data_IF_904273608544
#
_entry.id   IF_904273608544
#
_cell.length_a   1.000
_cell.length_b   1.000
_cell.length_c   1.000
_cell.angle_alpha   90.00
_cell.angle_beta   90.00
_cell.angle_gamma   90.00
#
_symmetry.space_group_name_H-M   'P 1'
#
loop_
_entity.id
_entity.type
_entity.pdbx_description
1 polymer ?
#
# COMPACT_ATOMS: atom_id res chain seq x y z
N UNK A 1 -9.91 13.44 6.01
CA UNK A 1 -10.42 13.52 4.38
C UNK A 1 -12.09 12.61 4.99
N UNK A 2 -13.00 12.93 4.34
CA UNK A 2 -14.15 12.01 4.35
C UNK A 2 -13.95 10.53 3.57
N UNK A 3 -14.35 9.45 4.07
CA UNK A 3 -14.22 7.98 3.58
C UNK A 3 -15.39 7.63 2.40
N UNK A 4 -14.91 7.43 1.46
CA UNK A 4 -16.05 6.94 0.08
C UNK A 4 -15.88 5.39 0.41
N UNK A 5 -17.26 4.92 -0.54
CA UNK A 5 -17.36 3.75 -1.40
C UNK A 5 -16.87 4.05 -2.44
N UNK A 6 -16.13 3.31 -3.17
CA UNK A 6 -15.57 3.86 -4.65
C UNK A 6 -16.47 2.59 -5.49
N UNK A 7 -16.27 3.10 -6.75
CA UNK A 7 -16.58 1.44 -7.51
C UNK A 7 -14.95 0.13 -7.60
N UNK A 8 -16.07 -0.77 -7.51
CA UNK A 8 -15.19 -2.34 -7.31
C UNK A 8 -14.47 -2.27 -8.72
N UNK A 9 -13.23 -2.27 -8.96
CA UNK A 9 -12.25 -2.62 -9.99
C UNK A 9 -11.46 -3.54 -10.09
N UNK A 10 -10.95 -4.61 -10.93
CA UNK A 10 -9.70 -5.05 -10.79
C UNK A 10 -8.61 -4.70 -10.78
N UNK A 11 -7.67 -5.02 -10.19
CA UNK A 11 -6.49 -4.48 -10.29
C UNK A 11 -5.00 -5.54 -10.46
N UNK A 12 -4.66 -6.56 -11.15
CA UNK A 12 -4.15 -7.18 -11.43
C UNK A 12 -3.03 -6.67 -11.78
N UNK A 13 -1.77 -7.39 -11.78
CA UNK A 13 -0.05 -6.79 -11.54
C UNK A 13 0.86 -8.07 -12.31
N UNK A 14 1.67 -7.83 -13.17
CA UNK A 14 2.90 -8.03 -13.05
C UNK A 14 3.56 -8.52 -12.12
N UNK A 15 4.36 -9.70 -12.05
CA UNK A 15 5.53 -9.89 -11.65
C UNK A 15 6.45 -8.17 -11.15
N UNK A 16 6.69 -8.28 -11.81
CA UNK A 16 7.71 -7.16 -12.03
C UNK A 16 7.21 -5.64 -11.66
N UNK A 17 6.43 -5.23 -12.31
CA UNK A 17 4.97 -4.42 -11.66
C UNK A 17 4.74 -4.72 -9.48
N UNK A 18 5.20 -5.49 -9.30
CA UNK A 18 4.88 -5.72 -7.86
C UNK A 18 6.09 -5.63 -7.16
N UNK A 19 7.55 -6.48 -7.68
CA UNK A 19 8.42 -6.50 -7.50
C UNK A 19 9.11 -4.52 -7.38
N UNK A 20 8.41 -4.11 -8.81
CA UNK A 20 9.14 -2.69 -8.74
C UNK A 20 8.46 -1.74 -7.28
N UNK A 21 7.17 -1.82 -7.13
CA UNK A 21 6.50 -1.19 -6.11
C UNK A 21 7.10 -1.55 -4.47
N UNK A 22 7.45 -2.88 -4.67
CA UNK A 22 8.05 -3.12 -3.33
C UNK A 22 9.67 -2.62 -3.51
N UNK A 23 10.30 -2.24 -3.92
CA UNK A 23 11.51 -1.47 -4.48
C UNK A 23 11.28 -0.45 -3.91
N UNK A 24 10.64 -0.04 -4.76
CA UNK A 24 10.29 1.66 -4.42
C UNK A 24 9.80 2.01 -3.11
N UNK A 25 9.04 1.23 -2.43
CA UNK A 25 8.34 1.61 -1.10
C UNK A 25 9.50 1.16 -0.25
N UNK A 26 10.29 0.30 -0.18
CA UNK A 26 11.56 -0.43 0.34
C UNK A 26 12.45 1.04 1.04
N UNK A 27 13.37 1.35 -0.37
CA UNK A 27 13.72 2.83 -0.80
C UNK A 27 12.84 3.69 0.36
N UNK A 28 11.67 4.26 -0.21
CA UNK A 28 11.21 4.93 0.50
C UNK A 28 11.31 5.09 2.13
N UNK A 29 11.06 3.88 2.34
CA UNK A 29 10.98 3.48 4.20
C UNK A 29 12.32 3.24 4.72
N UNK A 30 13.36 2.71 4.16
CA UNK A 30 14.17 2.20 4.98
C UNK A 30 15.36 2.39 4.85
N UNK A 31 15.69 3.28 3.10
CA UNK A 31 16.85 3.79 2.60
C UNK A 31 17.51 2.62 2.55
N UNK A 32 17.47 2.09 2.25
CA UNK A 32 18.23 0.69 1.65
C UNK A 32 17.34 -0.04 0.61
N UNK A 33 18.05 -1.41 0.13
CA UNK A 33 17.26 -1.85 -0.95
C UNK A 33 17.02 -3.38 -0.73
N UNK A 34 15.95 -3.56 -1.11
CA UNK A 34 15.80 -5.39 -0.40
C UNK A 34 16.67 -6.76 -0.99
N UNK A 35 16.65 -7.37 -0.71
CA UNK A 35 17.13 -7.99 -1.32
C UNK A 35 15.85 -8.95 -2.78
N UNK A 36 16.68 -10.31 -3.93
CA UNK A 36 15.28 -10.68 -4.33
C UNK A 36 14.63 -11.46 -3.43
N UNK A 37 15.20 -12.17 -2.72
CA UNK A 37 14.37 -13.06 -1.73
C UNK A 37 13.68 -12.09 -0.56
N UNK A 38 13.62 -11.20 -0.53
CA UNK A 38 12.92 -10.48 0.84
C UNK A 38 11.60 -9.90 -0.76
N UNK A 39 12.04 -9.61 -1.42
CA UNK A 39 10.77 -9.26 -2.52
C UNK A 39 10.22 -10.78 -2.82
N UNK A 40 10.73 -11.42 -3.15
CA UNK A 40 9.96 -13.16 -3.47
C UNK A 40 8.86 -13.20 -1.96
N UNK A 41 9.76 -13.04 -0.60
CA UNK A 41 8.33 -13.56 0.05
C UNK A 41 7.32 -12.58 0.20
N UNK A 42 7.31 -10.95 0.18
CA UNK A 42 5.98 -10.31 0.07
C UNK A 42 5.14 -10.64 -1.25
N UNK A 43 6.03 -11.37 -2.55
CA UNK A 43 5.64 -11.95 -3.85
C UNK A 43 4.76 -12.44 -3.34
N UNK A 44 5.03 -14.02 -2.59
CA UNK A 44 4.67 -14.98 -2.64
C UNK A 44 3.37 -14.76 -1.83
N UNK A 45 3.50 -13.92 -0.61
CA UNK A 45 2.23 -13.45 0.17
C UNK A 45 1.02 -13.48 -1.20
N UNK A 46 1.26 -11.99 -1.62
CA UNK A 46 0.44 -11.73 -2.46
C UNK A 46 -0.21 -12.44 -3.23
N UNK A 47 0.91 -13.30 -4.02
CA UNK A 47 0.10 -14.23 -4.88
C UNK A 47 -0.82 -15.44 -4.19
N UNK A 48 -0.48 -15.46 -2.94
CA UNK A 48 -1.35 -16.69 -2.00
C UNK A 48 -2.51 -16.11 -1.95
N UNK A 49 -2.54 -14.63 -1.14
CA UNK A 49 -3.78 -14.05 -0.73
C UNK A 49 -4.84 -13.76 -1.59
N UNK A 50 -4.59 -13.44 -3.23
CA UNK A 50 -4.92 -13.30 -4.18
C UNK A 50 -5.26 -13.89 -5.54
N UNK A 51 -4.69 -15.31 -5.49
CA UNK A 51 -4.90 -16.48 -6.47
C UNK A 51 -3.71 -15.58 -7.88
N UNK A 52 -2.52 -15.02 -7.19
CA UNK A 52 -2.03 -14.36 -8.38
C UNK A 52 -2.29 -12.87 -8.93
N UNK A 53 -2.83 -12.16 -8.67
CA UNK A 53 -3.74 -11.24 -8.59
C UNK A 53 -5.33 -11.45 -8.88
N UNK A 54 -5.62 -12.61 -9.04
CA UNK A 54 -6.88 -12.60 -9.33
C UNK A 54 -8.02 -12.16 -8.92
N UNK A 55 -7.97 -12.05 -7.90
CA UNK A 55 -9.01 -11.75 -6.37
C UNK A 55 -8.13 -10.60 -6.03
N UNK A 56 -7.87 -9.72 -6.38
CA UNK A 56 -7.11 -8.22 -6.43
C UNK A 56 -7.86 -7.35 -7.01
N UNK A 57 -8.06 -6.57 -5.82
CA UNK A 57 -9.25 -5.35 -6.10
C UNK A 57 -9.18 -4.02 -5.13
N UNK A 58 -8.91 -2.86 -6.79
CA UNK A 58 -8.75 -1.57 -5.69
C UNK A 58 -7.52 -1.21 -5.55
N UNK A 59 -6.42 -1.99 -5.81
CA UNK A 59 -5.22 -2.09 -5.55
C UNK A 59 -4.52 -2.29 -4.75
N UNK A 60 -5.42 -3.37 -3.48
CA UNK A 60 -5.78 -3.87 -2.03
C UNK A 60 -5.26 -5.24 -2.47
N UNK A 61 -3.35 -5.16 -2.26
CA UNK A 61 -2.70 -6.30 -2.45
C UNK A 61 -2.95 -7.22 -1.19
N UNK A 62 -3.46 -6.65 -0.35
CA UNK A 62 -3.12 -7.08 1.45
C UNK A 62 -4.77 -8.02 1.61
N UNK A 63 -5.08 -7.85 0.54
CA UNK A 63 -6.94 -8.16 0.95
C UNK A 63 -7.65 -7.56 2.89
N UNK A 64 -6.93 -6.24 2.82
CA UNK A 64 -7.44 -5.48 4.13
C UNK A 64 -8.50 -4.84 4.06
N UNK A 65 -9.19 -5.16 5.26
CA UNK A 65 -10.68 -4.79 5.60
C UNK A 65 -10.45 -3.18 6.30
N UNK A 66 -11.69 -2.55 5.71
CA UNK A 66 -11.76 -1.22 5.88
C UNK A 66 -12.65 -1.22 7.55
N UNK A 67 -12.48 -0.33 8.24
CA UNK A 67 -13.05 -0.06 9.51
C UNK A 67 -13.83 1.65 9.22
N UNK A 68 -14.72 1.91 9.28
CA UNK A 68 -14.86 3.11 9.37
C UNK A 68 -14.21 4.07 10.60
N UNK A 69 -13.65 5.24 10.12
CA UNK A 69 -12.77 5.80 10.74
C UNK A 69 -11.40 5.59 10.15
N UNK A 70 -11.09 4.99 9.86
CA UNK A 70 -9.28 4.36 9.15
C UNK A 70 -8.93 5.26 8.48
N UNK A 71 -9.33 6.16 7.40
CA UNK A 71 -8.73 6.89 6.86
C UNK A 71 -8.77 6.63 5.49
N UNK A 72 -9.46 5.57 5.19
CA UNK A 72 -9.00 4.86 3.54
C UNK A 72 -10.54 5.10 3.10
N UNK A 73 -10.41 5.02 1.64
CA UNK A 73 -11.73 4.79 0.74
C UNK A 73 -11.87 3.46 0.67
N UNK A 74 -13.05 2.71 0.71
CA UNK A 74 -13.59 1.56 0.37
C UNK A 74 -14.39 0.72 -0.88
N UNK A 75 -14.54 -0.75 -0.80
CA UNK A 75 -15.50 -1.25 -1.89
C UNK A 75 -15.93 -2.25 -1.02
N UNK A 76 -16.94 -2.64 -1.52
CA UNK A 76 -18.05 -3.29 -0.38
C UNK A 76 -18.00 -5.07 -1.59
N UNK A 77 -17.36 -6.01 -1.24
CA UNK A 77 -17.08 -7.17 -1.91
C UNK A 77 -18.70 -8.00 -1.62
N UNK A 78 -19.32 -8.44 -2.76
CA UNK A 78 -19.97 -9.80 -2.34
C UNK A 78 -19.35 -10.88 -2.16
N UNK A 79 -20.47 -11.69 -1.57
CA UNK A 79 -20.16 -12.92 -1.31
C UNK A 79 -18.65 -13.43 -0.42
N UNK A 80 -18.44 -13.06 0.36
CA UNK A 80 -16.99 -12.49 1.41
C UNK A 80 -17.29 -13.66 2.24
N UNK A 81 -16.56 -14.19 2.67
CA UNK A 81 -16.65 -15.06 3.56
C UNK A 81 -15.83 -15.24 5.04
N UNK A 82 -16.15 -15.78 6.07
CA UNK A 82 -15.26 -16.15 7.34
C UNK A 82 -15.91 -16.85 8.16
N UNK A 83 -14.77 -17.28 8.98
CA UNK A 83 -15.15 -18.23 10.21
C UNK A 83 -15.38 -17.77 11.33
N UNK A 84 -16.56 -17.64 11.55
CA UNK A 84 -17.32 -17.14 12.85
C UNK A 84 -17.62 -18.46 13.69
N UNK A 85 -17.39 -18.63 14.84
CA UNK A 85 -17.45 -19.65 15.24
C UNK A 85 -17.35 -21.32 14.96
N UNK A 86 -16.34 -21.37 14.29
CA UNK A 86 -15.74 -22.69 13.25
C UNK A 86 -16.66 -22.73 12.17
N UNK A 87 -18.34 -21.94 11.95
CA UNK A 87 -18.40 -21.96 10.92
C UNK A 87 -18.08 -21.07 10.12
N UNK A 88 -18.19 -21.63 8.15
CA UNK A 88 -18.55 -20.68 7.37
C UNK A 88 -19.29 -20.03 7.40
N UNK A 89 -19.37 -18.29 7.68
CA UNK A 89 -20.80 -18.07 7.09
C UNK A 89 -20.21 -16.63 5.74
N UNK A 90 -21.34 -16.83 5.03
CA UNK A 90 -21.06 -15.68 4.02
C UNK A 90 -21.67 -14.54 4.13
N UNK A 91 -21.04 -13.43 3.62
CA UNK A 91 -21.58 -12.20 4.35
C UNK A 91 -21.90 -11.50 2.91
N UNK A 92 -22.99 -10.24 2.82
CA UNK A 92 -23.39 -9.80 1.35
C UNK A 92 -22.99 -8.30 2.13
N UNK A 93 -22.84 -7.09 1.35
CA UNK A 93 -23.33 -6.11 1.47
C UNK A 93 -24.42 -5.42 1.89
N UNK A 94 -24.86 -4.70 2.85
CA UNK A 94 -23.74 -3.72 3.19
C UNK A 94 -23.17 -4.49 4.69
N UNK A 95 -23.14 -5.31 4.87
CA UNK A 95 -22.14 -6.07 6.37
C UNK A 95 -20.74 -5.33 5.97
N UNK A 96 -19.82 -5.10 7.40
CA UNK A 96 -18.71 -4.76 7.22
C UNK A 96 -17.62 -5.93 7.21
N UNK A 97 -18.13 -6.79 7.10
CA UNK A 97 -17.28 -8.07 6.89
C UNK A 97 -17.35 -7.72 5.26
N UNK A 98 -18.20 -7.14 4.98
CA UNK A 98 -17.50 -7.00 2.86
C UNK A 98 -16.49 -5.90 2.92
N UNK A 99 -16.27 -4.95 3.96
CA UNK A 99 -15.72 -3.63 3.32
C UNK A 99 -14.06 -3.97 2.95
N UNK A 100 -13.64 -3.80 1.99
CA UNK A 100 -12.40 -3.77 1.65
C UNK A 100 -11.33 -2.21 1.38
N UNK A 101 -10.24 -1.50 2.22
CA UNK A 101 -9.89 -1.08 1.59
C UNK A 101 -9.98 -0.63 0.17
N UNK A 102 -9.08 0.59 -0.33
CA UNK A 102 -9.56 0.62 -1.82
C UNK A 102 -8.27 1.54 -1.80
N UNK A 103 -7.16 1.71 -2.26
CA UNK A 103 -5.75 2.67 -2.44
C UNK A 103 -5.63 2.95 -3.70
N UNK A 104 -5.44 4.24 -4.41
CA UNK A 104 -5.33 4.78 -5.62
C UNK A 104 -4.12 4.09 -6.78
N UNK A 105 -3.41 3.66 -5.90
CA UNK A 105 -1.65 3.14 -6.66
C UNK A 105 -1.16 2.13 -5.59
N UNK A 106 -0.83 0.76 -6.73
CA UNK A 106 -0.04 0.33 -6.16
C UNK A 106 1.09 0.67 -5.56
N UNK A 107 1.51 1.63 -5.55
CA UNK A 107 2.70 2.32 -4.81
C UNK A 107 2.18 2.96 -3.36
N UNK A 108 0.70 3.14 -3.05
CA UNK A 108 0.55 3.87 -1.92
C UNK A 108 -0.08 2.39 -0.97
N UNK A 109 -0.49 1.41 -1.76
CA UNK A 109 -1.12 -0.13 -1.25
C UNK A 109 0.18 -0.49 -0.95
N UNK A 110 1.64 -0.65 -1.40
CA UNK A 110 2.67 -1.08 -1.14
C UNK A 110 3.23 -0.67 0.18
N UNK A 111 3.58 1.22 0.21
CA UNK A 111 3.62 1.63 1.34
C UNK A 111 2.92 1.64 2.76
N UNK A 112 1.81 1.17 2.10
CA UNK A 112 0.72 0.80 4.05
C UNK A 112 0.85 -0.63 4.19
N UNK A 113 0.87 -1.92 2.89
CA UNK A 113 1.74 -3.05 3.70
C UNK A 113 3.06 -2.84 4.16
N UNK A 114 4.04 -2.80 3.68
CA UNK A 114 5.27 -2.46 4.19
C UNK A 114 5.35 -1.95 5.46
N UNK A 115 4.51 -1.02 6.10
CA UNK A 115 4.37 -0.21 7.50
C UNK A 115 3.60 -1.15 8.17
N UNK A 116 2.70 -1.88 7.89
CA UNK A 116 1.45 -2.57 8.67
C UNK A 116 2.78 -4.12 8.82
N UNK A 117 3.19 -4.54 7.82
CA UNK A 117 4.25 -5.80 8.41
C UNK A 117 5.45 -5.29 9.14
N UNK A 118 6.09 -4.50 9.24
CA UNK A 118 7.45 -3.46 9.89
C UNK A 118 7.03 -2.97 11.41
N UNK A 119 5.60 -2.12 11.15
CA UNK A 119 5.85 -1.18 12.64
C UNK A 119 4.42 -1.77 13.50
N UNK A 120 3.50 -2.39 12.57
CA UNK A 120 2.16 -3.01 12.87
C UNK A 120 2.63 -3.67 13.94
N UNK A 121 1.35 -4.59 14.23
CA UNK A 121 0.49 -5.58 14.60
C UNK A 121 1.22 -7.22 14.00
N UNK A 122 1.95 -6.86 12.73
CA UNK A 122 2.67 -8.14 12.29
C UNK A 122 4.49 -7.63 12.16
N UNK A 123 4.78 -6.75 12.91
CA UNK A 123 6.41 -6.36 12.65
C UNK A 123 7.02 -7.27 13.40
N UNK A 124 7.07 -8.64 14.31
CA UNK A 124 7.60 -9.95 14.27
C UNK A 124 7.75 -10.73 13.37
N UNK A 125 7.29 -10.40 12.34
CA UNK A 125 7.46 -11.63 10.65
C UNK A 125 8.58 -10.52 9.87
N UNK A 126 8.80 -9.32 10.19
CA UNK A 126 9.91 -8.05 9.61
C UNK A 126 11.44 -8.94 9.23
N UNK A 127 11.70 -9.74 10.25
CA UNK A 127 13.54 -10.41 10.48
C UNK A 127 13.12 -11.39 9.45
N UNK A 128 11.90 -12.01 8.91
CA UNK A 128 11.74 -13.45 8.38
C UNK A 128 11.43 -12.91 6.76
N UNK A 129 10.93 -11.79 6.54
CA UNK A 129 10.87 -10.82 4.89
C UNK A 129 12.18 -10.90 4.37
N UNK A 130 13.06 -10.09 5.35
CA UNK A 130 14.79 -9.62 5.32
C UNK A 130 15.08 -10.84 4.89
N UNK A 131 15.37 -11.73 5.89
CA UNK A 131 15.70 -13.10 5.63
C UNK A 131 15.54 -13.96 4.08
N UNK A 132 14.26 -13.57 3.77
CA UNK A 132 13.75 -14.17 2.76
C UNK A 132 13.11 -15.72 3.02
N UNK A 133 12.96 -15.83 4.32
CA UNK A 133 12.08 -17.17 4.73
C UNK A 133 10.83 -17.19 4.95
N UNK A 134 10.05 -17.97 4.35
CA UNK A 134 8.51 -18.37 3.78
C UNK A 134 8.27 -18.86 5.07
N UNK A 135 9.47 -20.06 5.54
CA UNK A 135 8.35 -20.66 6.43
C UNK A 135 9.13 -19.80 7.97
N UNK A 136 9.51 -18.91 8.01
CA UNK A 136 9.52 -17.96 9.20
C UNK A 136 8.29 -16.85 9.05
N UNK A 137 7.88 -16.63 7.93
CA UNK A 137 7.04 -15.79 7.48
C UNK A 137 5.87 -15.75 8.04
N UNK A 138 5.70 -17.09 7.18
CA UNK A 138 3.96 -18.08 7.71
C UNK A 138 4.09 -18.33 9.34
N UNK A 139 4.75 -18.49 10.15
CA UNK A 139 4.56 -18.73 11.69
C UNK A 139 4.44 -17.30 12.32
N UNK A 140 5.09 -16.18 11.90
CA UNK A 140 5.09 -15.01 12.28
C UNK A 140 3.76 -14.54 12.58
N UNK A 141 3.36 -14.34 10.86
CA UNK A 141 2.22 -14.45 10.79
C UNK A 141 0.92 -14.68 11.65
N UNK A 142 1.02 -16.13 11.45
CA UNK A 142 0.05 -16.90 12.20
C UNK A 142 -0.01 -16.81 13.53
N UNK A 143 1.04 -16.44 14.43
CA UNK A 143 1.46 -16.26 16.00
C UNK A 143 0.61 -14.76 15.94
N UNK A 144 0.14 -14.04 15.23
CA UNK A 144 -0.40 -13.02 15.06
C UNK A 144 -2.25 -12.51 15.20
N UNK A 145 -2.15 -14.19 14.40
CA UNK A 145 -3.48 -14.43 14.04
C UNK A 145 -3.69 -13.43 12.34
N UNK A 146 -2.91 -13.60 11.31
CA UNK A 146 -2.81 -13.15 10.34
C UNK A 146 -4.25 -14.38 9.48
N UNK A 147 -3.99 -15.27 9.98
CA UNK A 147 -4.98 -16.42 9.38
C UNK A 147 -5.67 -17.65 9.92
N UNK A 148 -6.10 -18.54 9.67
CA UNK A 148 -6.58 -19.45 10.64
C UNK A 148 -6.35 -20.77 9.98
N UNK A 149 -5.62 -20.92 9.21
CA UNK A 149 -5.77 -22.03 8.39
C UNK A 149 -4.17 -22.94 9.19
N UNK A 150 -3.82 -24.31 8.86
CA UNK A 150 -2.35 -24.60 9.72
C UNK A 150 -1.41 -23.95 8.87
N UNK A 151 -0.40 -23.93 9.69
CA UNK A 151 0.65 -23.42 9.75
C UNK A 151 1.45 -24.13 8.12
N UNK A 152 1.41 -25.04 8.29
CA UNK A 152 2.28 -25.70 7.53
C UNK A 152 1.10 -25.56 5.85
N UNK A 153 0.12 -25.87 5.39
CA UNK A 153 -0.49 -25.54 4.36
C UNK A 153 -0.23 -24.07 3.52
N UNK A 154 -0.16 -23.17 4.68
CA UNK A 154 -0.14 -21.82 4.35
C UNK A 154 1.87 -21.28 4.18
N UNK A 155 2.77 -22.28 4.96
CA UNK A 155 3.99 -21.73 4.54
C UNK A 155 4.38 -22.95 3.25
N UNK A 156 3.48 -23.62 2.91
CA UNK A 156 3.77 -24.68 1.38
C UNK A 156 3.34 -23.79 0.51
N UNK A 157 1.94 -22.72 0.82
CA UNK A 157 2.03 -22.14 -0.65
C UNK A 157 3.08 -20.72 -0.93
N UNK A 158 3.74 -20.26 0.42
CA UNK A 158 4.96 -19.30 0.44
C UNK A 158 5.92 -19.87 -0.29
N UNK A 159 6.39 -21.07 -0.25
CA UNK A 159 7.42 -22.10 -0.72
C UNK A 159 7.23 -21.63 -1.66
N UNK A 160 6.25 -21.81 -2.55
CA UNK A 160 5.59 -22.47 -3.91
C UNK A 160 5.78 -21.15 -4.64
N UNK A 161 5.60 -19.88 -4.12
CA UNK A 161 5.67 -18.77 -4.81
C UNK A 161 6.60 -18.15 -4.33
N UNK A 162 7.32 -18.31 -3.72
CA UNK A 162 8.41 -18.07 -2.99
C UNK A 162 9.22 -18.52 -4.45
N UNK A 163 9.51 -19.54 -4.38
CA UNK A 163 10.48 -20.49 -5.21
C UNK A 163 10.41 -19.83 -7.02
N UNK A 164 9.01 -19.94 -7.29
CA UNK A 164 8.91 -19.08 -8.45
C UNK A 164 9.28 -17.96 -8.73
N UNK A 165 8.92 -17.19 -7.73
CA UNK A 165 9.32 -15.70 -8.23
C UNK A 165 11.14 -15.83 -8.31
N UNK A 166 11.64 -16.20 -7.19
CA UNK A 166 13.28 -16.55 -7.33
C UNK A 166 13.76 -17.35 -8.55
N UNK A 167 12.82 -18.20 -9.36
CA UNK A 167 13.51 -18.30 -11.30
C UNK A 167 12.79 -17.19 -12.21
N UNK A 168 12.23 -16.25 -11.64
CA UNK A 168 12.26 -15.27 -12.62
C UNK A 168 12.93 -14.06 -12.78
N UNK A 169 13.14 -13.03 -13.73
CA UNK A 169 14.22 -11.99 -13.95
C UNK A 169 13.61 -10.72 -13.21
N UNK A 170 11.96 -11.20 -12.71
CA UNK A 170 11.14 -9.71 -12.39
C UNK A 170 11.71 -8.52 -11.27
N UNK A 171 12.66 -9.46 -10.12
CA UNK A 171 13.51 -8.35 -9.42
C UNK A 171 14.69 -7.79 -10.21
N UNK A 172 14.91 -8.41 -10.81
CA UNK A 172 16.20 -8.04 -11.89
C UNK A 172 16.02 -6.79 -12.66
N UNK A 173 14.86 -7.07 -12.99
CA UNK A 173 14.24 -6.29 -14.27
C UNK A 173 13.44 -4.90 -13.53
N UNK A 174 13.05 -5.48 -11.96
CA UNK A 174 12.43 -3.93 -11.20
C UNK A 174 13.77 -3.48 -10.60
N UNK A 175 14.89 -3.78 -10.67
CA UNK A 175 15.88 -3.16 -9.84
C UNK A 175 16.40 -1.82 -11.01
N UNK A 176 16.55 -2.68 -11.86
CA UNK A 176 16.81 -1.55 -13.56
C UNK A 176 15.86 -0.66 -13.88
N UNK A 177 14.95 -0.44 -13.65
CA UNK A 177 13.73 -0.01 -13.79
C UNK A 177 13.75 1.18 -12.89
N UNK A 178 13.96 1.18 -11.68
CA UNK A 178 13.98 2.05 -10.13
C UNK A 178 15.25 2.80 -10.11
N UNK A 179 16.70 2.36 -10.55
CA UNK A 179 17.68 2.62 -10.90
C UNK A 179 17.51 3.89 -12.55
N UNK A 180 17.23 3.40 -12.65
CA UNK A 180 17.36 4.32 -14.31
C UNK A 180 16.07 5.66 -14.09
N UNK A 181 15.08 5.58 -13.39
CA UNK A 181 13.82 6.08 -12.96
C UNK A 181 15.06 7.45 -11.78
N UNK A 182 15.56 6.97 -11.07
CA UNK A 182 16.62 8.08 -10.51
C UNK A 182 17.60 8.51 -11.30
N UNK A 183 17.99 8.20 -12.13
CA UNK A 183 19.10 8.62 -13.10
C UNK A 183 18.85 10.18 -13.68
N UNK A 184 17.01 9.94 -14.18
CA UNK A 184 16.88 10.95 -14.66
C UNK A 184 16.68 12.38 -13.91
N UNK A 185 17.49 13.48 -14.98
CA UNK A 185 17.91 14.71 -14.10
C UNK A 185 16.17 15.39 -14.00
N UNK A 186 16.29 15.90 -13.01
CA UNK A 186 14.99 16.62 -12.51
C UNK A 186 15.43 18.10 -13.69
N UNK A 187 14.49 17.85 -14.50
CA UNK A 187 14.64 19.34 -15.43
C UNK A 187 15.20 20.24 -15.16
N UNK A 188 16.26 21.34 -15.24
CA UNK A 188 17.10 22.38 -14.44
C UNK A 188 15.45 23.14 -14.36
N UNK A 189 14.57 23.64 -13.21
CA UNK A 189 13.72 24.60 -12.45
C UNK A 189 14.12 25.84 -13.30
N UNK A 190 13.18 26.03 -14.17
CA UNK A 190 13.28 27.35 -14.90
C UNK A 190 13.11 28.48 -13.71
N UNK A 191 14.45 29.24 -13.60
CA UNK A 191 13.53 30.32 -12.86
C UNK A 191 12.53 30.98 -13.02
N UNK A 192 12.01 30.95 -11.96
CA UNK A 192 10.30 31.51 -11.68
C UNK A 192 10.69 33.28 -11.82
N UNK A 193 10.19 33.45 -12.70
CA UNK A 193 10.39 34.96 -13.22
C UNK A 193 9.97 35.94 -11.29
N UNK A 194 10.66 37.12 -11.30
CA UNK A 194 10.41 37.96 -10.49
C UNK A 194 9.26 38.07 -10.35
N UNK A 195 8.31 38.22 -9.15
CA UNK A 195 7.11 38.30 -9.11
C UNK A 195 6.75 39.92 -9.07
N UNK A 196 5.94 40.57 -9.69
CA UNK A 196 5.98 42.17 -10.31
C UNK A 196 5.47 42.71 -8.45
N UNK A 197 5.84 44.15 -8.07
CA UNK A 197 5.70 43.94 -7.09
C UNK A 197 3.93 44.40 -6.38
N UNK A 198 3.35 43.58 -5.60
CA UNK A 198 2.06 44.43 -5.65
C UNK A 198 2.16 45.44 -5.29
N UNK A 199 1.24 46.44 -6.28
CA UNK A 199 1.50 48.03 -5.56
C UNK A 199 0.04 47.86 -4.58
N UNK A 200 0.29 48.22 -3.17
CA UNK A 200 -0.06 48.39 -2.30
C UNK A 200 -1.34 49.71 -2.01
N UNK A 201 -2.48 49.40 -2.78
CA UNK A 201 -3.12 50.24 -2.75
C UNK A 201 -3.67 50.55 -1.20
N UNK A 202 -3.11 51.99 -0.82
CA UNK A 202 -3.10 52.20 0.92
C UNK A 202 -4.99 52.67 0.58
N UNK A 203 -5.46 52.06 1.27
CA UNK A 203 -7.01 53.02 1.82
C UNK A 203 -7.04 54.45 1.66
N UNK A 204 -7.97 55.16 1.36
CA UNK A 204 -7.73 56.94 1.30
C UNK A 204 -8.75 56.71 2.65
N UNK A 205 -7.83 57.28 3.48
CA UNK A 205 -8.39 57.79 4.60
C UNK A 205 -9.53 58.89 4.81
N UNK A 206 -11.14 58.60 5.33
CA UNK A 206 -11.63 59.67 5.17
C UNK A 206 -11.16 61.07 5.91
N UNK A 207 -11.12 62.24 5.17
CA UNK A 207 -10.63 63.05 6.03
C UNK A 207 -12.19 63.56 7.56
N UNK A 208 -11.55 63.29 8.27
CA UNK A 208 -12.76 63.80 9.56
C UNK A 208 -12.93 65.41 9.53
N UNK A 209 -14.12 65.95 9.76
CA UNK A 209 -14.63 67.03 9.74
C UNK A 209 -14.08 67.65 10.93
N UNK A 210 -13.92 69.18 10.63
CA UNK A 210 -13.68 69.70 12.12
C UNK A 210 -14.59 70.15 12.88
N UNK A 211 -15.09 70.09 14.20
CA UNK A 211 -15.82 70.66 15.36
C UNK A 211 -14.94 71.23 15.95
N UNK A 212 -15.05 72.36 16.64
CA UNK A 212 -16.29 73.25 16.53
C UNK A 212 -15.53 74.99 17.09
N UNK A 213 -16.47 75.74 17.25
CA UNK A 213 -16.51 76.82 18.01
C UNK A 213 -15.57 78.08 17.93
N UNK A 214 -16.91 78.98 17.35
CA UNK A 214 -17.32 80.40 17.87
C UNK A 214 -18.60 80.58 17.44
#
# INVERSE_FOLDING_TARGET
MDERQVPIKRTPFTTRDYARAVITAWRRLLATMPTKAAVGCLWAQYALETGRGAACWNNNIGNVKHAAGDGFNYIMLPNTWEVVNGVRVTFQPPHPATWFRAFDTLESAMTEHLRLLKEKRYASSWPAIEAGDPDGFARALKAKGYYTAPVEDYAKGLRTFHAEFMRSNAYDDAVEDVLAASEVPTEPELPIPPSEPTVVVRPKVPLGRPSLDE
#
